data_IF_085612388275
#
_entry.id   IF_085612388275
#
_cell.length_a   1.000
_cell.length_b   1.000
_cell.length_c   1.000
_cell.angle_alpha   90.00
_cell.angle_beta   90.00
_cell.angle_gamma   90.00
#
_symmetry.space_group_name_H-M   'P 1'
#
loop_
_entity.id
_entity.type
_entity.pdbx_description
1 polymer ?
#
# COMPACT_ATOMS: atom_id res chain seq x y z
N UNK A 1 3.56 2.94 8.82
CA UNK A 1 2.86 3.37 10.53
C UNK A 1 1.55 5.02 10.12
N UNK A 2 2.10 5.82 9.62
CA UNK A 2 1.27 6.81 9.15
C UNK A 2 -0.46 6.61 8.79
N UNK A 3 -0.05 6.04 7.42
CA UNK A 3 -1.20 5.37 6.54
C UNK A 3 -2.21 4.88 7.75
N UNK A 4 -2.01 3.91 8.74
CA UNK A 4 -2.81 3.27 9.33
C UNK A 4 -3.22 4.13 10.56
N UNK A 5 -2.49 5.33 10.91
CA UNK A 5 -3.04 6.15 11.62
C UNK A 5 -2.40 5.93 13.11
N UNK A 6 -1.08 5.42 13.20
CA UNK A 6 -0.35 5.29 13.70
C UNK A 6 0.52 6.29 14.01
N UNK A 7 1.21 6.83 15.06
CA UNK A 7 2.37 7.36 15.17
C UNK A 7 2.99 7.08 15.48
N UNK A 8 4.65 7.37 15.03
CA UNK A 8 5.68 6.91 15.59
C UNK A 8 6.94 7.92 16.00
N UNK A 9 7.31 7.81 17.08
CA UNK A 9 8.29 8.62 17.81
C UNK A 9 8.99 8.40 18.23
N UNK A 10 10.73 8.53 17.77
CA UNK A 10 12.09 8.33 17.83
C UNK A 10 12.53 8.55 19.49
N UNK A 11 12.28 7.19 20.00
CA UNK A 11 13.00 7.32 20.87
C UNK A 11 15.15 7.37 21.22
N UNK A 12 15.40 7.26 22.41
CA UNK A 12 16.27 6.96 22.58
C UNK A 12 17.48 5.55 21.95
N UNK A 13 18.33 4.72 21.56
CA UNK A 13 18.78 3.61 21.31
C UNK A 13 18.50 3.10 20.12
N UNK A 14 17.66 3.74 19.38
CA UNK A 14 16.99 3.19 17.71
C UNK A 14 15.88 2.53 18.39
N UNK A 15 14.79 2.96 19.35
CA UNK A 15 13.54 2.97 19.46
C UNK A 15 12.64 3.58 18.99
N UNK A 16 11.02 3.05 19.11
CA UNK A 16 10.33 3.95 17.93
C UNK A 16 9.07 3.47 19.57
N UNK A 17 8.98 4.86 19.46
CA UNK A 17 7.04 4.49 20.67
C UNK A 17 5.75 4.33 19.57
N UNK A 18 5.43 3.41 19.38
CA UNK A 18 4.31 3.48 18.14
C UNK A 18 2.58 3.73 19.07
N UNK A 19 2.11 4.36 18.65
CA UNK A 19 0.94 5.14 19.58
C UNK A 19 -0.10 4.94 18.51
N UNK A 20 -1.30 4.86 18.30
CA UNK A 20 -2.56 4.43 18.56
C UNK A 20 -3.01 6.28 18.28
N UNK A 21 -3.02 7.03 16.75
CA UNK A 21 -3.67 8.06 16.69
C UNK A 21 -5.06 8.46 16.60
N UNK A 22 -5.86 9.35 17.16
CA UNK A 22 -7.58 9.26 17.23
C UNK A 22 -7.51 9.53 16.01
N UNK A 23 -7.00 9.48 14.95
CA UNK A 23 -7.52 9.39 13.32
C UNK A 23 -7.54 7.86 12.98
N UNK A 24 -6.63 6.92 13.51
CA UNK A 24 -7.11 5.48 13.70
C UNK A 24 -8.71 5.16 13.61
N UNK A 25 -9.21 5.83 14.55
CA UNK A 25 -10.97 5.73 15.38
C UNK A 25 -11.58 6.57 14.57
N UNK A 26 -10.93 7.16 13.06
CA UNK A 26 -11.65 8.37 12.41
C UNK A 26 -11.50 7.85 10.84
N UNK A 27 -11.03 6.71 10.07
CA UNK A 27 -10.44 6.56 8.88
C UNK A 27 -11.62 6.71 8.06
N UNK A 28 -11.91 7.99 7.67
CA UNK A 28 -13.62 8.32 6.92
C UNK A 28 -13.66 7.29 6.01
N UNK A 29 -12.21 6.51 5.48
CA UNK A 29 -12.49 5.97 3.86
C UNK A 29 -12.39 4.24 4.41
N UNK A 30 -12.56 3.76 5.67
CA UNK A 30 -12.91 2.56 5.96
C UNK A 30 -14.33 2.63 7.16
N UNK A 31 -15.63 1.64 6.71
CA UNK A 31 -16.49 2.17 6.80
C UNK A 31 -16.74 1.55 8.68
N UNK A 32 -17.02 1.83 9.77
CA UNK A 32 -16.78 1.47 10.97
C UNK A 32 -17.38 -0.46 10.98
N UNK A 33 -18.05 -0.52 10.33
CA UNK A 33 -18.51 -2.17 10.39
C UNK A 33 -17.49 -2.81 9.59
N UNK A 34 -16.29 -2.42 8.85
CA UNK A 34 -15.61 -2.96 8.19
C UNK A 34 -14.30 -2.38 9.23
N UNK A 35 -14.35 -2.11 9.86
CA UNK A 35 -13.00 -2.04 11.26
C UNK A 35 -13.48 -3.34 12.01
N UNK A 36 -14.81 -3.31 12.30
CA UNK A 36 -15.61 -4.46 13.84
C UNK A 36 -14.97 -5.86 13.27
N UNK A 37 -14.87 -5.57 11.69
CA UNK A 37 -14.40 -7.46 11.58
C UNK A 37 -13.05 -7.51 12.00
N UNK A 38 -11.85 -6.35 11.62
CA UNK A 38 -10.21 -6.37 11.19
C UNK A 38 -10.08 -5.67 12.54
N UNK A 39 -9.71 -6.73 13.88
CA UNK A 39 -8.89 -6.25 15.07
C UNK A 39 -7.35 -5.91 14.65
N UNK A 40 -7.28 -4.89 14.79
CA UNK A 40 -5.88 -4.21 14.21
C UNK A 40 -5.09 -4.64 15.81
N UNK A 41 -3.86 -5.11 16.32
CA UNK A 41 -3.34 -5.17 17.42
C UNK A 41 -4.32 -4.05 18.52
N UNK A 42 -4.38 -4.46 19.32
CA UNK A 42 -4.44 -3.91 20.58
C UNK A 42 -3.05 -3.07 20.99
N UNK A 43 -2.77 -1.89 20.98
CA UNK A 43 -1.78 -1.07 20.98
C UNK A 43 -2.43 -0.72 22.47
N UNK A 44 -1.37 -1.28 23.29
CA UNK A 44 -1.59 -0.73 25.09
C UNK A 44 -1.30 1.48 24.87
N UNK A 45 -2.26 1.82 25.67
CA UNK A 45 -2.71 3.14 25.82
C UNK A 45 -1.66 4.07 26.04
N UNK A 46 -0.57 3.59 26.08
CA UNK A 46 0.88 4.39 26.71
C UNK A 46 1.91 4.13 25.01
N UNK A 47 1.27 3.49 24.05
CA UNK A 47 1.80 3.16 22.88
C UNK A 47 2.85 1.87 23.21
N UNK A 48 3.08 1.27 22.11
CA UNK A 48 4.18 0.22 22.02
C UNK A 48 5.47 0.47 21.80
N UNK A 49 6.58 -0.03 22.46
CA UNK A 49 7.96 0.35 21.82
C UNK A 49 8.59 -0.40 21.56
N UNK A 50 9.08 -0.24 20.14
CA UNK A 50 9.62 -1.59 19.20
C UNK A 50 11.30 -0.71 18.32
N UNK A 51 11.59 -2.01 17.80
CA UNK A 51 12.94 -1.55 17.54
C UNK A 51 13.04 -2.58 16.07
N UNK A 52 14.11 -1.98 15.26
CA UNK A 52 14.42 -2.88 13.95
C UNK A 52 15.61 -3.59 14.55
N UNK A 53 16.54 -3.33 15.56
CA UNK A 53 17.81 -3.22 15.83
C UNK A 53 17.21 -4.42 17.02
N UNK A 54 18.13 -6.19 16.42
CA UNK A 54 17.60 -7.47 17.54
C UNK A 54 18.63 -7.39 18.59
N UNK A 55 19.71 -6.70 18.90
CA UNK A 55 20.74 -6.36 19.74
C UNK A 55 19.68 -5.57 20.77
N UNK A 56 19.27 -4.73 20.44
CA UNK A 56 18.69 -3.39 21.38
C UNK A 56 17.59 -4.34 21.95
N UNK A 57 16.68 -5.11 21.39
CA UNK A 57 15.57 -6.28 21.48
C UNK A 57 15.70 -7.21 22.45
N UNK A 58 16.42 -7.61 22.08
CA UNK A 58 17.57 -8.82 23.20
C UNK A 58 18.13 -8.53 24.71
N UNK A 59 18.47 -6.65 24.71
CA UNK A 59 19.41 -6.64 25.07
C UNK A 59 17.90 -5.36 26.64
N UNK A 60 16.67 -5.75 26.08
CA UNK A 60 15.53 -4.80 26.77
C UNK A 60 14.30 -5.60 26.64
N UNK A 61 13.74 -6.47 27.60
CA UNK A 61 12.14 -6.65 27.56
C UNK A 61 11.27 -5.84 27.34
N UNK A 62 11.19 -4.19 27.59
CA UNK A 62 10.25 -3.32 27.09
C UNK A 62 10.25 -3.23 26.18
N UNK A 63 11.21 -3.37 25.02
CA UNK A 63 11.36 -3.52 23.87
C UNK A 63 11.04 -4.43 22.59
N UNK A 64 9.55 -4.03 21.84
CA UNK A 64 9.54 -5.71 20.77
C UNK A 64 9.82 -5.50 19.68
N UNK A 65 10.80 -6.46 19.42
CA UNK A 65 11.37 -6.54 18.11
C UNK A 65 10.46 -6.99 16.76
N UNK A 66 10.69 -5.45 15.54
CA UNK A 66 9.78 -5.06 14.49
C UNK A 66 10.29 -5.93 13.34
N UNK A 67 10.11 -7.22 13.70
CA UNK A 67 10.11 -8.44 12.55
C UNK A 67 8.90 -8.87 11.27
N UNK A 68 9.15 -9.40 10.24
CA UNK A 68 7.68 -9.92 9.87
C UNK A 68 7.03 -10.32 10.49
N UNK A 69 7.36 -11.43 12.00
CA UNK A 69 6.86 -12.27 12.44
C UNK A 69 6.00 -11.56 13.90
N UNK A 70 5.88 -9.96 13.62
CA UNK A 70 5.54 -9.46 14.66
C UNK A 70 3.97 -8.91 14.05
N UNK A 71 3.36 -9.16 15.43
CA UNK A 71 1.66 -9.15 14.91
C UNK A 71 1.10 -7.98 14.01
N UNK A 72 1.14 -6.76 14.99
CA UNK A 72 1.21 -5.73 14.18
C UNK A 72 1.68 -5.57 12.61
N UNK A 73 2.84 -6.12 12.12
CA UNK A 73 3.15 -6.25 10.72
C UNK A 73 2.70 -7.13 10.13
N UNK A 74 1.92 -8.33 10.85
CA UNK A 74 1.28 -9.38 9.94
C UNK A 74 0.01 -8.85 10.01
N UNK A 75 -0.67 -8.22 10.73
CA UNK A 75 -1.97 -7.26 10.56
C UNK A 75 -2.05 -6.92 9.46
N UNK A 76 -0.80 -5.40 9.36
CA UNK A 76 -0.91 -4.75 8.47
C UNK A 76 -0.61 -5.25 7.08
N UNK A 77 0.25 -6.47 6.63
CA UNK A 77 0.25 -6.77 5.79
C UNK A 77 -1.69 -7.90 5.09
N UNK A 78 -1.75 -8.24 6.08
CA UNK A 78 -3.29 -8.95 6.09
C UNK A 78 -3.95 -7.60 5.25
N UNK A 79 -4.05 -6.99 5.61
CA UNK A 79 -4.95 -5.49 5.61
C UNK A 79 -4.49 -4.89 4.14
N UNK A 80 -3.45 -4.78 3.81
CA UNK A 80 -3.51 -4.67 2.45
C UNK A 80 -3.50 -5.97 1.56
N UNK A 81 -3.70 -7.49 2.19
CA UNK A 81 -3.76 -8.21 1.31
C UNK A 81 -5.37 -8.69 1.01
N UNK A 82 -6.20 -8.02 1.99
CA UNK A 82 -7.34 -7.99 1.35
C UNK A 82 -8.75 -7.16 0.60
N UNK A 83 -9.05 -7.48 0.46
CA UNK A 83 -10.02 -6.62 -0.81
C UNK A 83 -10.91 -5.38 0.06
N UNK A 84 -11.46 -5.91 0.97
CA UNK A 84 -11.91 -4.85 1.67
C UNK A 84 -11.39 -3.25 2.14
N UNK A 85 -10.37 -2.86 2.21
CA UNK A 85 -9.58 -1.76 2.70
C UNK A 85 -9.28 -1.44 1.11
N UNK A 86 -9.34 -2.07 0.21
CA UNK A 86 -8.86 -1.69 -1.46
C UNK A 86 -7.54 -1.93 -1.72
N UNK A 87 -6.90 -2.32 -2.56
CA UNK A 87 -5.82 -2.43 -2.94
C UNK A 87 -5.43 -1.37 -4.25
N UNK A 88 -5.70 0.11 -4.08
CA UNK A 88 -5.85 1.16 -5.17
C UNK A 88 -5.87 2.14 -4.11
N UNK A 89 -4.91 3.27 -4.79
CA UNK A 89 -4.70 4.33 -4.41
C UNK A 89 -4.36 5.83 -5.13
N UNK A 90 -4.72 6.60 -5.08
CA UNK A 90 -4.21 8.12 -5.90
C UNK A 90 -3.83 8.62 -5.21
N UNK A 91 -2.73 9.28 -6.61
CA UNK A 91 -1.32 9.84 -5.95
C UNK A 91 -1.34 11.38 -6.97
N UNK A 92 -0.67 11.71 -6.85
CA UNK A 92 -0.23 12.91 -7.90
C UNK A 92 0.90 13.19 -7.96
N UNK A 93 1.69 13.59 -9.27
CA UNK A 93 3.14 13.06 -9.69
C UNK A 93 3.62 14.51 -10.04
N UNK A 94 4.80 15.20 -10.39
CA UNK A 94 5.00 15.91 -11.25
C UNK A 94 5.80 15.18 -12.19
N UNK A 95 5.56 15.21 -13.34
CA UNK A 95 6.58 14.84 -14.57
C UNK A 95 6.74 15.36 -15.49
N UNK A 96 7.56 15.61 -16.21
CA UNK A 96 8.05 16.83 -17.21
C UNK A 96 7.77 16.41 -18.48
N UNK A 97 7.07 15.38 -19.01
CA UNK A 97 6.96 14.89 -20.29
C UNK A 97 5.16 14.65 -20.36
N UNK A 98 4.56 14.69 -19.07
CA UNK A 98 2.71 14.78 -19.10
C UNK A 98 2.13 16.14 -19.09
N UNK A 99 1.35 16.42 -19.62
CA UNK A 99 0.46 17.67 -19.45
C UNK A 99 -0.14 17.70 -18.05
N UNK A 100 0.03 18.56 -17.17
CA UNK A 100 -0.93 19.14 -16.05
C UNK A 100 -2.21 18.34 -16.05
N UNK A 101 -2.59 17.59 -14.61
CA UNK A 101 -3.86 17.30 -15.04
C UNK A 101 -4.18 15.76 -15.60
N UNK A 102 -3.36 15.62 -16.49
CA UNK A 102 -2.94 13.85 -17.18
C UNK A 102 -3.53 12.94 -16.10
N UNK A 103 -4.46 11.99 -16.17
CA UNK A 103 -4.68 11.21 -15.26
C UNK A 103 -4.20 9.65 -16.26
N UNK A 104 -3.23 9.01 -15.43
CA UNK A 104 -2.62 8.04 -15.70
C UNK A 104 -3.37 6.91 -14.59
N UNK A 105 -3.69 5.36 -15.06
CA UNK A 105 -3.71 4.51 -14.39
C UNK A 105 -2.66 3.66 -14.62
N UNK A 106 -1.99 3.20 -13.64
CA UNK A 106 -0.70 1.83 -13.30
C UNK A 106 -1.54 0.56 -12.65
N UNK A 107 -1.67 -0.52 -13.13
CA UNK A 107 -2.21 -1.67 -12.50
C UNK A 107 -0.67 -2.81 -12.49
N UNK A 108 -1.01 -3.25 -11.30
CA UNK A 108 -0.21 -4.52 -10.82
C UNK A 108 -0.96 -6.07 -11.02
N UNK A 109 -0.49 -6.59 -11.87
CA UNK A 109 -0.97 -8.14 -11.77
C UNK A 109 0.27 -8.88 -11.39
N UNK A 110 -0.33 -9.41 -10.48
CA UNK A 110 0.18 -10.66 -9.76
C UNK A 110 0.12 -12.17 -10.36
N UNK A 111 0.98 -12.69 -11.80
CA UNK A 111 0.70 -14.03 -11.92
C UNK A 111 0.94 -15.05 -10.59
N UNK A 112 -0.07 -16.06 -10.90
CA UNK A 112 0.68 -17.15 -9.95
C UNK A 112 -0.07 -18.55 -10.29
N UNK A 113 0.86 -19.63 -10.68
CA UNK A 113 0.48 -20.79 -11.00
C UNK A 113 -0.13 -21.64 -9.87
N UNK A 114 -1.94 -21.77 -9.85
CA UNK A 114 -2.24 -22.81 -9.07
C UNK A 114 -2.51 -24.35 -9.22
N UNK A 115 -1.51 -24.91 -8.94
CA UNK A 115 -0.95 -26.36 -8.74
C UNK A 115 -0.66 -27.47 -7.79
N UNK A 116 -0.96 -28.95 -7.82
CA UNK A 116 -0.88 -29.79 -6.70
C UNK A 116 0.83 -29.32 -6.36
N UNK A 117 0.54 -29.12 -4.86
CA UNK A 117 1.76 -28.79 -3.96
C UNK A 117 3.08 -29.72 -4.22
N UNK A 118 2.67 -31.07 -4.98
CA UNK A 118 3.83 -32.04 -5.24
C UNK A 118 4.41 -31.52 -6.44
N UNK A 119 4.11 -30.84 -7.22
CA UNK A 119 4.62 -30.37 -8.06
C UNK A 119 5.54 -29.25 -7.86
N UNK A 120 5.40 -28.49 -7.06
CA UNK A 120 6.38 -27.57 -6.41
C UNK A 120 6.67 -26.42 -7.79
N UNK A 121 5.72 -26.37 -8.24
CA UNK A 121 5.30 -25.45 -9.68
C UNK A 121 6.32 -23.91 -9.16
N UNK A 122 5.84 -23.46 -8.04
CA UNK A 122 6.70 -22.16 -7.33
C UNK A 122 8.19 -22.27 -7.81
N UNK A 123 8.58 -23.04 -7.30
CA UNK A 123 10.55 -23.02 -7.91
C UNK A 123 10.91 -22.60 -9.68
N UNK A 124 9.95 -23.50 -10.35
CA UNK A 124 10.32 -22.83 -11.98
C UNK A 124 9.13 -22.17 -12.24
N UNK A 125 8.12 -21.32 -11.58
CA UNK A 125 7.69 -20.18 -12.07
C UNK A 125 6.91 -19.36 -10.93
N UNK A 126 7.57 -18.61 -10.47
CA UNK A 126 7.66 -17.90 -9.15
C UNK A 126 6.83 -16.70 -9.31
N UNK A 127 5.82 -16.51 -8.53
CA UNK A 127 4.70 -15.36 -8.71
C UNK A 127 5.54 -14.11 -8.76
N UNK A 128 5.19 -13.93 -10.24
CA UNK A 128 5.82 -12.69 -10.78
C UNK A 128 4.89 -11.16 -10.91
N UNK A 129 4.77 -10.31 -10.93
CA UNK A 129 4.07 -8.74 -11.01
C UNK A 129 4.12 -8.38 -12.46
N UNK A 130 3.25 -8.43 -13.07
CA UNK A 130 2.80 -7.50 -14.42
C UNK A 130 2.94 -6.28 -13.98
N UNK A 131 3.12 -5.27 -14.09
CA UNK A 131 3.02 -4.04 -14.08
C UNK A 131 2.45 -3.32 -15.68
N UNK A 132 1.37 -3.10 -15.67
CA UNK A 132 1.11 -1.86 -16.98
C UNK A 132 0.54 -0.59 -16.62
N UNK A 133 1.00 0.52 -17.18
CA UNK A 133 0.59 1.95 -17.45
C UNK A 133 0.21 2.36 -18.44
N UNK A 134 -1.35 2.83 -18.31
CA UNK A 134 -2.12 3.41 -19.20
C UNK A 134 -2.00 4.88 -19.40
N UNK A 135 -1.69 5.65 -20.64
CA UNK A 135 -2.55 6.54 -20.59
C UNK A 135 -3.77 6.81 -20.88
N UNK A 136 -4.45 8.51 -20.72
CA UNK A 136 -6.05 8.19 -21.10
C UNK A 136 -6.12 8.36 -22.54
N UNK A 137 -5.69 8.01 -23.73
CA UNK A 137 -6.00 7.41 -24.69
C UNK A 137 -5.56 5.75 -24.76
N UNK A 138 -5.55 5.40 -23.64
CA UNK A 138 -5.56 4.03 -23.88
C UNK A 138 -3.93 3.35 -24.38
N UNK A 139 -2.82 3.65 -24.77
CA UNK A 139 -1.95 3.72 -24.82
C UNK A 139 -1.33 2.98 -24.05
N UNK A 140 -0.64 1.79 -23.77
CA UNK A 140 0.64 1.34 -22.98
C UNK A 140 2.08 2.09 -23.31
N UNK A 141 2.48 2.67 -22.30
CA UNK A 141 3.48 3.65 -21.83
C UNK A 141 4.34 3.09 -20.96
N UNK A 142 4.01 1.83 -19.93
CA UNK A 142 4.88 0.96 -19.03
C UNK A 142 5.98 1.72 -19.49
N UNK A 143 6.48 0.90 -20.74
CA UNK A 143 8.24 1.07 -20.99
C UNK A 143 8.46 2.49 -20.63
N UNK A 144 7.79 3.64 -20.82
CA UNK A 144 8.11 5.30 -20.58
C UNK A 144 7.79 5.76 -19.48
N UNK A 145 7.73 4.74 -18.74
CA UNK A 145 7.29 5.28 -16.86
C UNK A 145 7.70 4.58 -15.87
N UNK A 146 9.38 4.57 -15.51
CA UNK A 146 9.86 3.94 -15.08
C UNK A 146 9.12 3.92 -13.49
N UNK A 147 9.13 2.85 -12.16
CA UNK A 147 8.80 3.10 -11.03
C UNK A 147 9.07 4.07 -10.15
N UNK A 148 10.57 4.14 -10.36
CA UNK A 148 11.42 5.59 -9.85
C UNK A 148 10.47 6.84 -9.99
N UNK A 149 9.94 7.24 -11.17
CA UNK A 149 9.78 8.51 -11.76
C UNK A 149 8.17 8.75 -10.82
N UNK A 150 7.96 7.81 -10.29
CA UNK A 150 6.30 7.90 -9.43
C UNK A 150 6.85 7.68 -7.83
N UNK A 151 8.12 7.64 -7.73
CA UNK A 151 8.38 7.51 -5.78
C UNK A 151 8.70 9.21 -5.71
N UNK A 152 9.78 9.48 -7.03
CA UNK A 152 10.64 10.83 -6.75
C UNK A 152 10.20 11.91 -6.90
N UNK A 153 8.68 11.83 -7.87
CA UNK A 153 7.87 13.14 -8.40
C UNK A 153 6.98 13.23 -7.44
N UNK A 154 6.24 12.48 -6.30
CA UNK A 154 5.39 12.71 -5.68
C UNK A 154 4.97 14.04 -5.11
N UNK A 155 3.85 14.26 -5.24
CA UNK A 155 3.30 15.85 -4.73
C UNK A 155 2.47 15.17 -3.40
N UNK A 156 2.52 16.45 -2.76
CA UNK A 156 1.47 15.67 -1.25
C UNK A 156 0.13 16.69 -1.75
N UNK A 157 -0.57 16.07 -1.69
CA UNK A 157 -1.91 16.49 -2.38
C UNK A 157 -3.19 16.36 -0.95
N UNK A 158 -3.72 17.16 -0.89
CA UNK A 158 -5.14 16.73 0.14
C UNK A 158 -6.15 15.86 -0.46
N UNK A 159 -6.47 15.12 -0.07
CA UNK A 159 -7.39 13.81 -0.42
C UNK A 159 -8.72 14.26 -1.01
N UNK A 160 -9.17 15.71 -1.08
CA UNK A 160 -10.46 15.94 -1.62
C UNK A 160 -10.66 16.45 -2.63
N UNK A 161 -9.51 16.98 -2.92
CA UNK A 161 -9.04 17.59 -4.69
C UNK A 161 -9.02 16.03 -5.48
N UNK A 162 -8.04 14.97 -5.25
CA UNK A 162 -8.21 13.84 -5.56
C UNK A 162 -9.52 13.05 -5.70
N UNK A 163 -9.99 12.88 -5.06
CA UNK A 163 -11.66 12.23 -4.99
C UNK A 163 -12.22 12.67 -6.24
N UNK A 164 -12.12 13.84 -6.11
CA UNK A 164 -13.10 14.85 -7.16
C UNK A 164 -12.87 14.42 -8.16
N UNK A 165 -11.37 14.35 -8.72
CA UNK A 165 -10.99 14.06 -10.03
C UNK A 165 -11.40 12.42 -10.47
N UNK A 166 -11.06 11.83 -9.54
CA UNK A 166 -11.57 10.26 -9.81
C UNK A 166 -13.25 10.32 -10.31
N UNK A 167 -13.82 10.87 -9.45
CA UNK A 167 -15.32 10.94 -9.44
C UNK A 167 -15.79 11.74 -10.83
N UNK A 168 -15.05 12.73 -11.98
CA UNK A 168 -15.04 12.79 -12.99
C UNK A 168 -14.58 12.07 -13.73
N UNK A 169 -13.63 11.34 -13.55
CA UNK A 169 -12.60 10.07 -14.96
C UNK A 169 -13.12 8.76 -14.74
N UNK A 170 -13.92 8.27 -13.52
CA UNK A 170 -14.31 6.93 -13.40
C UNK A 170 -15.25 6.14 -14.49
N UNK A 171 -15.41 6.75 -15.64
CA UNK A 171 -15.72 6.25 -16.59
C UNK A 171 -14.45 5.80 -17.49
N UNK A 172 -13.72 6.62 -17.47
CA UNK A 172 -11.92 6.41 -18.45
C UNK A 172 -11.52 5.40 -17.73
N UNK A 173 -11.26 5.65 -16.03
CA UNK A 173 -10.26 4.62 -15.47
C UNK A 173 -11.25 3.51 -15.32
N UNK A 174 -12.76 2.94 -15.69
CA UNK A 174 -13.12 1.74 -15.69
C UNK A 174 -12.29 1.11 -17.28
N UNK A 175 -12.54 1.89 -18.11
CA UNK A 175 -12.16 1.63 -19.63
C UNK A 175 -10.40 1.27 -19.66
N UNK A 176 -9.90 2.00 -19.18
CA UNK A 176 -8.03 1.52 -18.82
C UNK A 176 -8.29 0.44 -18.50
N UNK A 177 -9.00 0.25 -17.07
CA UNK A 177 -8.79 -1.25 -16.25
C UNK A 177 -9.06 -2.03 -17.23
N UNK A 178 -10.18 -1.93 -18.32
CA UNK A 178 -10.22 -3.42 -18.68
C UNK A 178 -9.61 -3.71 -19.93
N UNK A 179 -8.67 -2.73 -20.65
CA UNK A 179 -7.64 -2.07 -21.43
C UNK A 179 -6.62 -3.10 -20.75
N UNK A 180 -6.05 -2.34 -19.27
CA UNK A 180 -4.89 -2.73 -18.92
C UNK A 180 -5.04 -4.55 -18.62
N UNK A 181 -6.16 -5.52 -18.26
CA UNK A 181 -6.08 -6.50 -18.27
C UNK A 181 -5.72 -7.22 -19.58
N UNK A 182 -6.69 -6.98 -20.56
CA UNK A 182 -6.12 -7.54 -21.84
C UNK A 182 -4.55 -7.05 -22.41
N UNK A 183 -3.86 -6.45 -21.90
CA UNK A 183 -2.87 -6.78 -21.79
C UNK A 183 -1.69 -7.16 -21.06
N UNK A 184 -2.41 -7.79 -20.19
CA UNK A 184 -1.66 -8.31 -19.11
C UNK A 184 -1.64 -10.16 -18.89
N UNK A 185 -2.90 -10.31 -19.93
CA UNK A 185 -3.10 -11.88 -20.29
C UNK A 185 -2.48 -12.25 -21.40
#
# INVERSE_FOLDING_TARGET
FDVWGLESEPLEDEVLLVKPTQTMIRNESISLETMDHYHYPELPEDGLRVTYNREVALSREDVNFLTWENPIVQQALDLVATDIIGNSTMIAVKHASLPAGTVLLEALYLVNCVAPAELMIDRYMPPTVIRVVLAPNLADITANFPWSDLVDEKLEIANEPLGKILDSQQQGLRKMLATSRNIAD
#
